data_IF_683647811679
#
_entry.id   IF_683647811679
#
_cell.length_a   1.000
_cell.length_b   1.000
_cell.length_c   1.000
_cell.angle_alpha   90.00
_cell.angle_beta   90.00
_cell.angle_gamma   90.00
#
_symmetry.space_group_name_H-M   'P 1'
#
loop_
_entity.id
_entity.type
_entity.pdbx_description
1 polymer ?
#
# COMPACT_ATOMS: atom_id res chain seq x y z
N UNK A 1 -17.92 2.85 2.82
CA UNK A 1 -17.66 1.92 3.88
C UNK A 1 -17.36 2.29 5.31
N UNK A 2 -17.72 1.81 6.47
CA UNK A 2 -18.36 2.70 7.63
C UNK A 2 -17.54 1.64 8.52
N UNK A 3 -17.30 2.41 10.02
CA UNK A 3 -16.30 1.78 11.07
C UNK A 3 -17.06 1.09 11.67
N UNK A 4 -16.93 0.28 12.38
CA UNK A 4 -17.75 -0.50 13.41
C UNK A 4 -16.75 -0.42 15.20
N UNK A 5 -17.55 0.44 15.68
CA UNK A 5 -17.41 0.61 17.11
C UNK A 5 -17.96 -0.82 17.95
N UNK A 6 -17.71 -0.28 19.05
CA UNK A 6 -18.14 -2.01 20.32
C UNK A 6 -18.21 -1.31 21.60
N UNK A 7 -19.66 -1.80 21.96
CA UNK A 7 -19.65 -1.54 23.41
C UNK A 7 -18.36 -2.07 24.50
N UNK A 8 -18.43 -0.78 25.01
CA UNK A 8 -17.16 -0.85 26.38
C UNK A 8 -16.83 -1.73 27.44
N UNK A 9 -17.39 -3.13 26.88
CA UNK A 9 -17.66 -4.09 28.27
C UNK A 9 -16.25 -4.42 28.89
N UNK A 10 -14.82 -4.11 27.65
CA UNK A 10 -13.58 -4.33 28.24
C UNK A 10 -12.77 -3.49 27.88
N UNK A 11 -11.14 -3.13 28.43
CA UNK A 11 -10.45 -1.99 28.48
C UNK A 11 -9.75 -2.15 26.68
N UNK A 12 -10.01 -3.20 26.28
CA UNK A 12 -9.44 -3.41 24.95
C UNK A 12 -11.15 -2.81 24.15
N UNK A 13 -12.39 -3.62 24.32
CA UNK A 13 -13.30 -3.37 23.52
C UNK A 13 -13.46 -1.72 23.00
N UNK A 14 -13.48 -0.62 24.46
CA UNK A 14 -13.44 0.55 24.70
C UNK A 14 -12.72 1.22 23.19
N UNK A 15 -11.61 1.03 22.82
CA UNK A 15 -11.21 1.65 22.03
C UNK A 15 -10.78 0.88 20.64
N UNK A 16 -11.34 -0.46 20.63
CA UNK A 16 -11.76 -1.36 19.11
C UNK A 16 -11.93 -0.76 18.09
N UNK A 17 -11.48 -0.04 17.09
CA UNK A 17 -12.48 0.13 15.45
C UNK A 17 -11.99 -0.77 14.77
N UNK A 18 -13.20 -1.66 13.48
CA UNK A 18 -12.67 -2.35 12.93
C UNK A 18 -13.56 -1.51 11.45
N UNK A 19 -13.17 -1.88 10.07
CA UNK A 19 -13.67 -1.87 8.85
C UNK A 19 -14.68 -2.67 8.81
N UNK A 20 -15.91 -2.41 8.67
CA UNK A 20 -17.32 -2.73 8.17
C UNK A 20 -16.70 -3.39 6.48
N UNK A 21 -16.57 -5.03 6.78
CA UNK A 21 -16.71 -6.28 5.68
C UNK A 21 -17.62 -6.45 4.51
N UNK A 22 -18.85 -5.72 4.76
CA UNK A 22 -20.06 -6.21 4.45
C UNK A 22 -19.95 -6.40 2.00
N UNK A 23 -19.15 -5.41 2.41
CA UNK A 23 -18.77 -5.18 0.84
C UNK A 23 -17.80 -6.49 0.30
N UNK A 24 -16.89 -7.18 0.91
CA UNK A 24 -16.62 -8.57 0.81
C UNK A 24 -17.51 -9.34 0.39
N UNK A 25 -17.89 -9.94 -0.90
CA UNK A 25 -18.61 -10.83 -1.52
C UNK A 25 -18.27 -12.17 -1.42
N UNK A 26 -16.41 -12.74 -1.15
CA UNK A 26 -15.76 -13.98 -1.06
C UNK A 26 -15.04 -13.81 -0.05
N UNK A 27 -15.26 -14.77 0.65
CA UNK A 27 -14.30 -14.89 1.94
C UNK A 27 -13.21 -15.82 1.31
N UNK A 28 -13.14 -16.98 0.88
CA UNK A 28 -12.61 -17.93 0.96
C UNK A 28 -11.64 -17.44 -0.88
N UNK A 29 -10.21 -17.36 -0.67
CA UNK A 29 -9.34 -17.11 -1.97
C UNK A 29 -9.37 -18.16 -2.71
N UNK A 30 -9.26 -17.62 -4.50
CA UNK A 30 -8.80 -18.19 -4.98
C UNK A 30 -7.49 -19.37 -5.20
N UNK A 31 -7.64 -20.60 -5.49
CA UNK A 31 -6.33 -21.25 -4.27
C UNK A 31 -5.72 -21.27 -5.68
N UNK A 32 -5.80 -21.28 -7.26
CA UNK A 32 -4.87 -21.32 -8.19
C UNK A 32 -3.98 -20.06 -8.03
N UNK A 33 -4.43 -19.02 -7.15
CA UNK A 33 -4.00 -17.65 -7.42
C UNK A 33 -2.93 -17.66 -5.99
N UNK A 34 -2.84 -18.45 -5.07
CA UNK A 34 -2.12 -18.51 -4.08
C UNK A 34 -0.84 -19.05 -3.95
N UNK A 35 0.13 -18.15 -3.34
CA UNK A 35 1.44 -18.79 -3.21
C UNK A 35 1.77 -18.85 -1.63
N UNK A 36 2.71 -19.73 -1.55
CA UNK A 36 3.29 -20.00 0.26
C UNK A 36 3.99 -18.62 0.59
N UNK A 37 3.64 -18.19 1.53
CA UNK A 37 4.34 -17.25 1.99
C UNK A 37 5.47 -16.85 3.45
N UNK A 38 6.76 -17.34 2.91
CA UNK A 38 8.06 -17.60 3.58
C UNK A 38 7.96 -16.32 4.70
N UNK A 39 7.91 -16.40 6.32
CA UNK A 39 8.61 -15.27 7.15
C UNK A 39 10.23 -15.32 7.24
N UNK A 40 10.18 -14.33 7.49
CA UNK A 40 12.08 -14.08 7.66
C UNK A 40 12.18 -13.71 8.71
N UNK A 41 11.16 -13.03 9.88
CA UNK A 41 11.52 -12.99 10.94
C UNK A 41 12.28 -11.06 11.04
N UNK A 42 12.27 -10.63 10.11
CA UNK A 42 13.17 -9.36 9.96
C UNK A 42 14.49 -9.74 9.22
N UNK A 43 14.98 -11.01 9.33
CA UNK A 43 16.28 -11.62 9.02
C UNK A 43 16.68 -11.41 7.49
N UNK A 44 17.87 -11.30 6.95
CA UNK A 44 18.66 -11.39 5.71
C UNK A 44 18.54 -12.94 5.59
N UNK A 45 19.79 -12.74 4.05
CA UNK A 45 19.98 -14.28 3.75
C UNK A 45 21.06 -15.22 4.43
N UNK A 46 21.76 -14.08 5.29
CA UNK A 46 22.67 -14.68 6.11
C UNK A 46 22.06 -14.84 7.71
N UNK A 47 20.93 -14.58 7.99
CA UNK A 47 20.18 -14.87 9.48
C UNK A 47 20.38 -13.68 10.10
N UNK A 48 20.99 -12.15 9.67
CA UNK A 48 20.96 -11.27 10.80
C UNK A 48 20.09 -10.72 10.52
N UNK A 49 19.47 -10.03 11.91
CA UNK A 49 18.43 -8.98 11.88
C UNK A 49 18.59 -7.60 11.17
N UNK A 50 17.80 -7.21 10.09
CA UNK A 50 18.31 -6.24 9.30
C UNK A 50 16.69 -5.05 9.36
N UNK A 51 15.67 -5.56 10.15
CA UNK A 51 14.11 -4.88 10.17
C UNK A 51 14.23 -5.27 11.47
N UNK A 52 14.08 -4.54 12.27
CA UNK A 52 13.43 -4.83 14.04
C UNK A 52 12.00 -5.06 14.21
N UNK A 53 11.87 -5.75 15.52
CA UNK A 53 10.27 -5.95 15.88
C UNK A 53 9.59 -6.45 14.37
N UNK A 54 10.30 -7.21 14.11
CA UNK A 54 9.28 -8.55 13.04
C UNK A 54 9.08 -9.70 13.69
N UNK A 55 7.94 -10.42 13.61
CA UNK A 55 8.21 -11.90 13.40
C UNK A 55 6.74 -12.12 14.54
N UNK A 56 6.36 -13.44 14.77
CA UNK A 56 5.00 -13.67 15.10
C UNK A 56 3.98 -13.57 13.92
N UNK A 57 2.76 -13.25 14.53
CA UNK A 57 1.25 -13.13 14.00
C UNK A 57 0.95 -14.36 13.11
N UNK A 58 -0.27 -14.45 12.79
CA UNK A 58 -0.85 -15.14 11.98
C UNK A 58 -0.31 -15.54 10.42
N UNK A 59 -0.39 -16.86 10.14
CA UNK A 59 0.09 -17.68 8.94
C UNK A 59 -0.82 -16.72 7.95
N UNK A 60 0.33 -16.72 7.00
CA UNK A 60 -0.80 -15.53 5.93
C UNK A 60 -0.63 -16.53 4.14
N UNK A 61 -1.29 -16.74 3.59
CA UNK A 61 -0.68 -17.08 2.09
C UNK A 61 -0.86 -15.68 1.22
N UNK A 62 0.07 -15.76 0.53
CA UNK A 62 0.68 -14.83 -0.90
C UNK A 62 -0.72 -14.75 -1.85
N UNK A 63 -1.26 -14.14 -2.33
CA UNK A 63 -2.10 -13.55 -3.48
C UNK A 63 -1.31 -12.86 -4.78
N UNK A 64 -1.27 -14.01 -5.27
CA UNK A 64 -0.82 -13.23 -7.22
C UNK A 64 -1.37 -12.34 -7.79
N UNK A 65 -1.06 -11.15 -7.80
CA UNK A 65 -1.83 -9.78 -8.10
C UNK A 65 -0.86 -9.36 -9.54
N UNK A 66 -2.37 -9.35 -10.40
CA UNK A 66 -1.55 -8.54 -11.75
C UNK A 66 -1.59 -7.05 -11.34
N UNK A 67 -0.14 -6.63 -11.46
CA UNK A 67 0.09 -5.39 -11.08
C UNK A 67 0.87 -4.74 -12.25
N UNK A 68 1.00 -5.50 -13.54
CA UNK A 68 1.43 -5.38 -14.37
C UNK A 68 0.23 -4.56 -15.76
N UNK A 69 -0.95 -5.81 -15.43
CA UNK A 69 -1.72 -5.87 -16.75
C UNK A 69 -1.90 -5.56 -18.10
N UNK A 70 -1.05 -6.36 -18.15
CA UNK A 70 -0.02 -7.19 -19.79
C UNK A 70 -1.23 -8.08 -20.47
N UNK A 71 -2.55 -8.16 -19.71
CA UNK A 71 -3.52 -8.56 -20.87
C UNK A 71 -4.28 -7.54 -21.62
N UNK A 72 -4.04 -7.45 -22.67
CA UNK A 72 -4.46 -5.97 -23.43
C UNK A 72 -5.72 -6.49 -24.46
N UNK A 73 -6.46 -5.79 -24.54
CA UNK A 73 -7.78 -5.97 -25.31
C UNK A 73 -8.75 -6.81 -24.97
N UNK A 74 -8.19 -7.58 -23.94
CA UNK A 74 -9.11 -8.99 -23.39
C UNK A 74 -10.26 -8.31 -22.35
N UNK A 75 -11.53 -8.34 -22.47
CA UNK A 75 -12.55 -7.40 -21.23
C UNK A 75 -12.71 -8.72 -20.50
N UNK A 76 -12.94 -8.66 -19.30
CA UNK A 76 -12.52 -9.12 -17.85
C UNK A 76 -13.56 -8.41 -17.01
N UNK A 77 -14.94 -9.68 -16.81
CA UNK A 77 -15.74 -9.18 -15.50
C UNK A 77 -15.21 -9.37 -13.92
N UNK A 78 -16.11 -8.53 -13.14
CA UNK A 78 -15.54 -8.64 -12.05
C UNK A 78 -16.37 -9.50 -10.80
N UNK A 79 -15.98 -11.05 -10.78
CA UNK A 79 -16.77 -12.18 -10.46
C UNK A 79 -16.43 -11.82 -8.71
N UNK A 80 -15.68 -11.52 -7.90
CA UNK A 80 -15.90 -11.07 -6.34
C UNK A 80 -14.85 -9.97 -5.97
N UNK A 81 -15.38 -9.39 -4.67
CA UNK A 81 -14.28 -8.76 -3.94
C UNK A 81 -13.89 -9.74 -2.62
N UNK A 82 -12.54 -9.75 -2.83
CA UNK A 82 -11.77 -11.00 -1.54
C UNK A 82 -11.14 -9.66 -0.61
N UNK A 83 -11.39 -10.32 0.33
CA UNK A 83 -9.55 -9.77 1.78
C UNK A 83 -8.31 -10.26 1.49
N UNK A 84 -7.35 -9.25 0.99
CA UNK A 84 -5.96 -9.85 1.23
C UNK A 84 -5.34 -9.29 2.74
N UNK A 85 -4.60 -10.11 3.03
CA UNK A 85 -3.76 -9.89 4.77
C UNK A 85 -2.94 -9.50 4.36
N UNK A 86 -2.29 -9.43 3.24
CA UNK A 86 -0.58 -8.43 2.87
C UNK A 86 -0.64 -7.50 2.46
N UNK A 87 -2.09 -6.76 2.65
CA UNK A 87 -1.83 -5.41 2.11
C UNK A 87 -3.20 -4.95 2.60
N UNK A 88 -3.63 -3.49 2.52
CA UNK A 88 -4.60 -2.71 3.22
C UNK A 88 -5.59 -2.70 2.05
N UNK A 89 -5.50 -2.60 0.89
CA UNK A 89 -6.46 -2.40 -0.33
C UNK A 89 -7.15 -4.06 0.17
N UNK A 90 -8.09 -3.94 -0.41
CA UNK A 90 -8.80 -4.99 -0.82
C UNK A 90 -8.70 -5.48 -2.55
N UNK A 91 -8.61 -6.70 -2.95
CA UNK A 91 -9.13 -7.33 -3.97
C UNK A 91 -10.22 -7.44 -5.47
N UNK A 92 -9.95 -7.26 -5.99
CA UNK A 92 -11.43 -7.80 -7.08
C UNK A 92 -10.58 -8.86 -8.21
N UNK A 93 -11.56 -10.04 -7.64
CA UNK A 93 -11.05 -11.24 -8.60
C UNK A 93 -11.82 -10.86 -10.19
N UNK A 94 -11.31 -11.05 -11.51
CA UNK A 94 -11.69 -10.78 -12.13
C UNK A 94 -11.49 -12.13 -13.48
N UNK A 95 -12.60 -12.34 -14.01
CA UNK A 95 -12.36 -13.81 -14.96
C UNK A 95 -12.48 -12.77 -16.10
N UNK A 96 -11.55 -13.46 -17.00
CA UNK A 96 -11.27 -12.69 -18.81
C UNK A 96 -11.95 -13.35 -19.53
N UNK A 97 -12.23 -12.93 -20.67
CA UNK A 97 -13.18 -13.97 -21.17
C UNK A 97 -12.43 -15.49 -21.68
N UNK A 98 -11.40 -15.52 -22.06
CA UNK A 98 -10.63 -16.57 -22.34
C UNK A 98 -10.48 -17.55 -21.18
N UNK A 99 -11.00 -17.49 -20.16
CA UNK A 99 -11.21 -18.25 -18.91
C UNK A 99 -9.73 -17.84 -17.93
N UNK A 100 -9.49 -16.92 -17.92
CA UNK A 100 -7.72 -16.92 -17.25
C UNK A 100 -8.18 -16.27 -15.97
N UNK A 101 -7.82 -16.51 -15.21
CA UNK A 101 -8.44 -15.71 -13.35
C UNK A 101 -7.08 -15.24 -13.38
N UNK A 102 -7.37 -13.70 -12.35
CA UNK A 102 -6.72 -12.11 -11.98
C UNK A 102 -7.01 -11.91 -11.15
N UNK A 103 -5.56 -11.34 -9.87
CA UNK A 103 -6.38 -10.13 -9.05
C UNK A 103 -6.34 -9.40 -9.27
N UNK A 104 -6.79 -8.36 -9.02
CA UNK A 104 -6.36 -6.32 -8.81
C UNK A 104 -6.91 -5.56 -7.87
N UNK A 105 -6.16 -5.15 -7.56
CA UNK A 105 -6.54 -4.24 -6.64
C UNK A 105 -7.74 -3.45 -7.19
N UNK A 106 -8.66 -3.62 -6.09
CA UNK A 106 -9.97 -3.20 -5.78
C UNK A 106 -10.29 -2.01 -5.89
N UNK A 107 -10.62 -0.49 -7.35
CA UNK A 107 -10.71 0.37 -6.76
C UNK A 107 -12.27 1.02 -5.99
N UNK A 108 -12.32 2.28 -5.54
CA UNK A 108 -13.62 2.60 -5.20
C UNK A 108 -14.94 2.57 -6.19
N UNK A 109 -15.85 2.57 -6.06
CA UNK A 109 -16.75 2.15 -7.34
C UNK A 109 -17.03 1.00 -8.10
N UNK A 110 -15.68 0.25 -8.31
CA UNK A 110 -15.99 -1.24 -8.99
C UNK A 110 -16.94 -1.89 -8.62
N UNK A 111 -18.18 -2.07 -8.94
CA UNK A 111 -18.49 -3.16 -8.55
C UNK A 111 -18.84 -4.81 -8.92
N UNK A 112 -19.36 -5.64 -8.54
CA UNK A 112 -19.59 -7.08 -8.67
C UNK A 112 -20.33 -6.94 -10.09
N UNK A 113 -19.59 -7.81 -11.20
CA UNK A 113 -20.37 -7.74 -12.89
C UNK A 113 -20.08 -6.89 -13.50
N UNK A 114 -19.25 -6.11 -13.13
CA UNK A 114 -18.64 -4.92 -13.67
C UNK A 114 -17.52 -5.43 -14.91
N UNK A 115 -17.55 -4.60 -15.99
CA UNK A 115 -16.58 -5.42 -16.82
C UNK A 115 -15.27 -4.66 -16.56
N UNK A 116 -13.97 -5.12 -17.02
CA UNK A 116 -12.85 -4.20 -16.96
C UNK A 116 -11.91 -4.47 -18.19
N UNK A 117 -11.44 -3.36 -18.77
CA UNK A 117 -10.42 -3.95 -19.93
C UNK A 117 -9.15 -3.05 -19.76
N UNK A 118 -7.88 -3.60 -20.40
CA UNK A 118 -6.91 -2.87 -20.42
C UNK A 118 -6.08 -2.42 -21.86
N UNK A 119 -5.51 -1.49 -22.02
CA UNK A 119 -5.05 -1.34 -22.93
C UNK A 119 -5.74 0.03 -23.68
N UNK A 120 -5.47 1.00 -25.08
CA UNK A 120 -5.59 1.52 -25.86
C UNK A 120 -7.20 1.32 -26.37
N UNK A 121 -8.17 2.00 -26.25
CA UNK A 121 -9.24 2.17 -26.52
C UNK A 121 -10.22 1.87 -25.23
N UNK A 122 -9.98 1.64 -24.04
CA UNK A 122 -10.53 1.61 -22.81
C UNK A 122 -11.22 2.42 -22.58
N UNK A 123 -12.15 2.69 -22.07
CA UNK A 123 -12.82 3.93 -21.10
C UNK A 123 -12.09 4.50 -19.60
N UNK A 124 -12.12 5.39 -19.62
CA UNK A 124 -11.69 6.01 -18.80
C UNK A 124 -13.22 5.45 -17.26
N UNK A 125 -12.70 4.50 -16.82
CA UNK A 125 -13.83 3.67 -15.99
C UNK A 125 -12.79 3.34 -14.49
N UNK A 126 -13.39 3.82 -13.32
CA UNK A 126 -12.48 2.47 -12.55
C UNK A 126 -12.37 1.03 -12.71
N UNK A 127 -11.12 0.84 -12.36
CA UNK A 127 -10.02 -0.23 -12.88
C UNK A 127 -10.02 -0.78 -13.82
N UNK A 128 -10.30 0.25 -14.69
CA UNK A 128 -9.27 -0.12 -16.38
C UNK A 128 -8.06 0.64 -15.95
N UNK A 129 -6.92 0.05 -17.10
CA UNK A 129 -5.91 0.22 -17.04
C UNK A 129 -4.97 0.84 -18.12
N UNK A 130 -4.36 1.97 -18.67
CA UNK A 130 -4.30 2.77 -19.71
C UNK A 130 -2.56 3.09 -19.38
N UNK A 131 -2.12 3.45 -20.66
CA UNK A 131 -0.61 4.16 -20.65
C UNK A 131 -1.30 5.82 -20.45
N UNK A 132 -0.17 6.53 -19.78
CA UNK A 132 -0.68 8.09 -19.35
C UNK A 132 -0.92 8.60 -20.60
N UNK A 133 -0.41 8.23 -21.84
CA UNK A 133 -0.39 9.17 -23.00
C UNK A 133 -1.86 9.14 -23.42
N UNK A 134 -2.93 7.57 -23.08
CA UNK A 134 -4.29 7.70 -23.50
C UNK A 134 -5.38 8.03 -22.19
N UNK A 135 -4.82 8.78 -21.17
CA UNK A 135 -5.58 9.09 -19.42
C UNK A 135 -5.66 10.65 -20.02
N UNK A 136 -7.01 11.06 -19.75
CA UNK A 136 -7.15 12.74 -19.81
C UNK A 136 -6.52 13.13 -18.73
N UNK A 137 -5.69 14.85 -18.68
CA UNK A 137 -5.63 15.04 -17.53
C UNK A 137 -6.75 15.68 -16.59
N UNK A 138 -5.96 16.06 -14.99
CA UNK A 138 -7.24 15.72 -13.92
C UNK A 138 -7.39 14.24 -13.54
N UNK A 139 -7.34 13.83 -14.07
CA UNK A 139 -8.19 12.15 -13.93
C UNK A 139 -7.28 11.12 -12.81
N UNK A 140 -8.01 10.95 -11.81
CA UNK A 140 -7.54 10.27 -10.73
C UNK A 140 -6.97 8.67 -11.05
N UNK A 141 -5.99 8.37 -10.46
CA UNK A 141 -5.63 6.81 -10.69
C UNK A 141 -3.84 6.42 -9.64
N UNK A 142 -4.25 4.96 -9.71
CA UNK A 142 -3.86 4.46 -8.72
C UNK A 142 -2.83 3.00 -9.54
N UNK A 143 -2.02 2.31 -8.73
CA UNK A 143 -1.02 1.62 -9.09
C UNK A 143 -0.11 1.72 -10.74
N UNK A 144 0.69 2.57 -9.80
CA UNK A 144 1.10 3.82 -11.34
C UNK A 144 2.41 2.57 -11.60
N UNK A 145 2.85 2.68 -12.68
CA UNK A 145 4.21 1.93 -12.89
C UNK A 145 5.33 3.39 -13.20
N UNK A 146 6.50 2.59 -12.78
CA UNK A 146 7.67 3.60 -12.50
C UNK A 146 8.44 3.71 -13.96
N UNK A 147 8.74 2.74 -14.47
CA UNK A 147 9.29 2.48 -15.76
C UNK A 147 8.47 1.44 -16.82
N UNK A 148 8.06 1.53 -17.93
CA UNK A 148 7.50 1.03 -18.81
C UNK A 148 7.29 -0.62 -18.69
N UNK A 149 6.09 -1.37 -18.45
CA UNK A 149 6.26 -3.08 -18.58
C UNK A 149 6.79 -3.99 -16.85
N UNK A 150 6.59 -2.56 -16.06
CA UNK A 150 7.86 -3.20 -14.83
C UNK A 150 6.37 -3.90 -13.97
N UNK A 151 5.04 -3.28 -14.39
CA UNK A 151 4.21 -3.34 -13.37
C UNK A 151 3.95 -2.14 -12.55
N UNK A 152 2.72 -1.68 -11.69
CA UNK A 152 2.33 -1.08 -10.72
C UNK A 152 3.44 -1.10 -9.35
N UNK A 153 4.35 -0.13 -9.38
CA UNK A 153 4.38 -0.16 -8.05
C UNK A 153 4.09 1.18 -7.13
N UNK A 154 4.09 2.14 -7.68
CA UNK A 154 3.47 3.34 -6.37
C UNK A 154 1.59 3.24 -6.58
N UNK A 155 1.72 3.77 -5.12
CA UNK A 155 -0.15 4.34 -5.34
C UNK A 155 -0.81 2.77 -5.36
N UNK A 156 -0.62 2.09 -4.21
CA UNK A 156 -1.41 0.73 -4.07
C UNK A 156 -1.77 0.66 -2.86
N UNK A 157 -1.87 1.39 -1.70
CA UNK A 157 -2.24 1.56 -0.43
C UNK A 157 -3.45 1.90 -0.63
N UNK A 158 -4.57 0.94 0.47
CA UNK A 158 -5.86 1.33 0.54
C UNK A 158 -6.23 3.01 0.77
N UNK A 159 -7.12 3.56 0.33
CA UNK A 159 -7.47 5.13 0.00
C UNK A 159 -6.16 6.08 -1.43
N UNK A 160 -5.27 5.02 -1.54
CA UNK A 160 -4.24 5.66 -2.30
C UNK A 160 -4.85 6.08 -3.58
N UNK A 161 -4.74 7.60 -4.13
CA UNK A 161 -4.54 8.16 -5.41
C UNK A 161 -3.49 9.16 -5.89
N UNK A 162 -3.21 8.86 -6.62
CA UNK A 162 -2.64 9.90 -7.69
C UNK A 162 -3.51 10.88 -8.56
N UNK A 163 -3.29 12.08 -9.25
CA UNK A 163 -4.00 13.01 -9.78
C UNK A 163 -2.89 13.08 -11.51
N UNK A 164 -3.19 12.93 -12.69
CA UNK A 164 -2.43 13.07 -13.70
C UNK A 164 -2.77 14.68 -13.69
N UNK A 165 -1.47 15.33 -13.72
CA UNK A 165 -1.98 16.86 -13.75
C UNK A 165 -1.73 17.77 -15.16
N UNK A 166 -0.61 17.14 -16.09
CA UNK A 166 -0.14 17.68 -17.14
C UNK A 166 0.14 16.49 -18.21
N UNK A 167 0.37 16.71 -19.49
CA UNK A 167 1.21 15.88 -20.14
C UNK A 167 1.83 16.56 -20.72
N UNK A 168 3.62 16.29 -21.11
CA UNK A 168 4.02 17.49 -21.92
C UNK A 168 5.25 16.19 -22.86
N UNK A 169 5.29 16.32 -23.69
CA UNK A 169 6.21 15.75 -24.75
C UNK A 169 5.90 14.31 -24.43
N UNK A 170 7.11 12.87 -24.55
CA UNK A 170 7.05 12.09 -23.47
C UNK A 170 6.60 11.65 -22.29
N UNK A 171 6.82 12.66 -21.16
CA UNK A 171 6.17 12.87 -19.52
C UNK A 171 5.51 13.10 -19.27
N UNK A 172 4.35 12.49 -18.39
CA UNK A 172 3.36 12.52 -17.91
C UNK A 172 3.84 13.17 -16.26
N UNK A 173 2.94 14.51 -15.70
CA UNK A 173 3.11 15.14 -14.50
C UNK A 173 2.70 14.28 -13.47
N UNK A 174 2.82 14.11 -12.37
CA UNK A 174 1.65 13.56 -11.61
C UNK A 174 1.91 13.78 -10.16
N UNK A 175 0.75 14.02 -9.37
CA UNK A 175 0.81 14.59 -7.92
C UNK A 175 0.45 13.17 -7.33
N UNK A 176 1.48 12.96 -6.81
CA UNK A 176 1.31 11.67 -5.45
C UNK A 176 0.44 11.91 -4.40
N UNK A 177 0.32 10.87 -3.62
CA UNK A 177 -0.44 10.94 -2.51
C UNK A 177 -0.01 11.77 -1.41
N UNK A 178 1.93 11.67 -1.63
CA UNK A 178 2.39 12.36 -0.25
C UNK A 178 2.56 13.83 -0.49
N UNK A 179 1.81 14.45 -1.43
CA UNK A 179 2.47 15.31 -2.30
C UNK A 179 3.34 15.86 -3.35
N UNK A 180 4.21 14.82 -3.55
CA UNK A 180 5.22 15.20 -4.44
C UNK A 180 4.68 14.87 -6.01
N UNK A 181 5.24 16.24 -6.47
CA UNK A 181 5.15 15.52 -7.95
C UNK A 181 6.36 15.45 -8.67
N UNK A 182 5.58 14.08 -9.58
CA UNK A 182 6.25 14.05 -10.23
C UNK A 182 6.20 13.56 -11.58
N UNK A 183 7.67 13.61 -12.70
CA UNK A 183 7.62 12.87 -14.06
C UNK A 183 7.54 11.55 -13.73
N UNK A 184 6.88 11.34 -15.10
CA UNK A 184 6.99 9.26 -15.40
C UNK A 184 6.57 9.48 -17.36
N UNK A 185 7.24 8.54 -17.61
CA UNK A 185 6.96 8.09 -19.03
C UNK A 185 5.77 8.31 -19.61
N UNK A 186 5.18 8.68 -19.95
CA UNK A 186 3.36 8.34 -21.02
C UNK A 186 3.44 7.11 -21.40
N UNK A 187 4.03 6.06 -21.48
CA UNK A 187 4.02 4.94 -21.89
C UNK A 187 3.90 3.84 -20.65
N UNK A 188 3.95 4.77 -19.49
CA UNK A 188 3.60 3.79 -18.16
C UNK A 188 2.11 3.35 -18.10
N UNK A 189 1.93 1.99 -17.43
CA UNK A 189 0.77 1.91 -17.00
C UNK A 189 0.64 2.89 -16.03
N UNK A 190 -1.00 3.13 -16.02
CA UNK A 190 -1.67 3.39 -14.78
C UNK A 190 -2.96 2.97 -14.32
N UNK A 191 -3.77 2.86 -13.55
CA UNK A 191 -5.00 2.08 -13.66
C UNK A 191 -5.71 3.71 -12.98
N UNK A 192 -7.13 3.80 -13.36
CA UNK A 192 -8.15 4.41 -13.46
C UNK A 192 -8.91 4.26 -12.02
N UNK A 193 -9.01 5.56 -11.40
CA UNK A 193 -9.45 5.36 -10.07
C UNK A 193 -8.90 5.34 -8.79
N UNK A 194 -9.29 5.58 -7.51
CA UNK A 194 -8.84 5.57 -5.94
C UNK A 194 -8.94 4.17 -5.69
N UNK A 195 -7.47 3.75 -4.69
CA UNK A 195 -7.40 2.52 -4.12
C UNK A 195 -9.20 2.26 -3.25
N UNK A 196 -10.02 1.13 -3.00
CA UNK A 196 -10.63 1.00 -1.94
C UNK A 196 -10.29 0.59 -0.95
N UNK A 197 -11.05 0.67 0.00
CA UNK A 197 -10.97 0.40 1.79
C UNK A 197 -10.31 1.50 2.52
N UNK A 198 -11.26 2.77 2.22
CA UNK A 198 -10.61 3.91 2.64
C UNK A 198 -10.64 4.39 4.05
N UNK A 199 -11.53 3.11 4.96
CA UNK A 199 -11.67 3.50 6.30
C UNK A 199 -10.68 2.81 7.18
N UNK A 200 -9.81 2.15 6.31
CA UNK A 200 -8.33 1.45 7.08
C UNK A 200 -7.67 2.13 7.69
N UNK A 201 -7.08 3.18 7.48
CA UNK A 201 -6.70 4.08 8.18
C UNK A 201 -6.94 4.77 9.92
N UNK A 202 -8.26 4.70 9.70
CA UNK A 202 -9.28 5.12 10.73
C UNK A 202 -9.44 3.74 12.25
N UNK A 203 -9.08 2.34 11.28
CA UNK A 203 -8.51 1.38 12.32
C UNK A 203 -8.00 1.65 13.38
N UNK A 204 -8.44 1.23 14.93
CA UNK A 204 -8.06 1.40 15.83
C UNK A 204 -7.74 -0.06 16.47
N UNK A 205 -6.43 -0.69 16.87
CA UNK A 205 -6.33 -1.94 17.69
C UNK A 205 -6.74 -1.99 18.73
N UNK A 206 -7.00 -1.03 19.66
CA UNK A 206 -7.58 -1.44 20.73
C UNK A 206 -6.67 -2.01 21.88
N UNK A 207 -5.82 -2.94 21.67
CA UNK A 207 -4.92 -3.95 22.45
C UNK A 207 -3.46 -4.02 21.46
N UNK A 208 -2.43 -4.28 22.42
CA UNK A 208 -1.41 -4.46 22.30
C UNK A 208 -1.35 -6.25 20.99
N UNK A 209 -1.82 -7.32 21.61
CA UNK A 209 -1.78 -8.32 21.21
C UNK A 209 -2.51 -8.35 19.71
N UNK A 210 -3.19 -7.45 19.42
CA UNK A 210 -3.99 -7.15 18.19
C UNK A 210 -2.35 -7.37 17.32
N UNK A 211 -1.80 -5.62 17.56
CA UNK A 211 -0.24 -5.34 17.07
C UNK A 211 0.23 -6.97 16.89
N UNK A 212 0.75 -7.58 18.10
CA UNK A 212 1.35 -9.33 17.70
C UNK A 212 0.70 -9.92 16.57
N UNK A 213 -0.93 -9.67 16.61
CA UNK A 213 -1.19 -10.73 15.27
C UNK A 213 -0.68 -10.78 13.85
N UNK A 214 -0.43 -9.23 13.95
CA UNK A 214 -0.30 -8.53 12.68
C UNK A 214 1.59 -8.71 12.21
N UNK A 215 2.10 -9.47 13.31
CA UNK A 215 3.64 -9.61 13.14
C UNK A 215 4.19 -8.32 13.28
N UNK A 216 3.84 -7.77 14.36
CA UNK A 216 5.08 -6.69 14.85
C UNK A 216 5.11 -6.81 16.52
N UNK A 217 6.53 -6.75 16.73
CA UNK A 217 7.06 -7.67 18.06
C UNK A 217 6.97 -6.18 18.79
N UNK A 218 7.08 -5.97 20.43
CA UNK A 218 7.36 -4.87 21.59
C UNK A 218 8.34 -4.03 20.97
N UNK A 219 8.69 -2.43 21.16
CA UNK A 219 9.26 -1.84 20.78
C UNK A 219 10.07 -1.20 22.30
N UNK A 220 10.87 -1.21 22.23
CA UNK A 220 11.70 -0.31 23.67
C UNK A 220 12.09 0.71 23.02
N UNK A 221 11.60 1.78 23.61
CA UNK A 221 12.31 3.39 23.75
C UNK A 221 13.55 3.34 24.09
N UNK A 222 14.82 4.27 23.21
CA UNK A 222 15.70 4.54 23.59
C UNK A 222 15.57 5.44 24.88
N UNK A 223 15.31 5.56 25.32
CA UNK A 223 14.93 6.45 26.91
C UNK A 223 15.17 5.27 27.69
N UNK A 224 14.68 4.09 27.68
CA UNK A 224 14.69 3.27 28.60
C UNK A 224 15.87 1.83 28.68
N UNK A 225 16.97 2.47 27.51
CA UNK A 225 18.34 1.78 27.24
C UNK A 225 19.54 2.50 27.87
N UNK A 226 20.29 1.54 27.56
CA UNK A 226 21.91 1.47 28.07
C UNK A 226 22.49 3.35 26.89
N UNK A 227 23.24 3.41 27.82
CA UNK A 227 23.99 4.61 26.71
C UNK A 227 24.83 3.88 25.62
N UNK A 228 25.14 2.80 25.71
CA UNK A 228 26.13 1.77 24.55
C UNK A 228 24.79 1.71 23.57
N UNK A 229 23.81 1.51 24.14
CA UNK A 229 22.53 0.99 22.61
C UNK A 229 22.13 1.73 22.51
N UNK A 230 21.80 3.13 22.50
CA UNK A 230 20.94 3.94 22.32
C UNK A 230 21.81 5.71 22.56
N UNK A 231 21.48 6.72 21.55
CA UNK A 231 21.65 7.83 21.95
C UNK A 231 20.88 9.06 23.53
N UNK A 232 20.48 7.95 23.25
CA UNK A 232 19.02 8.50 24.66
C UNK A 232 18.88 7.76 25.52
N UNK A 233 19.87 6.86 25.75
CA UNK A 233 20.20 5.82 27.14
C UNK A 233 21.02 6.60 28.31
N UNK A 234 20.81 5.71 29.10
CA UNK A 234 20.86 5.94 30.92
C UNK A 234 20.74 7.62 31.65
N UNK A 235 21.50 7.59 33.16
CA UNK A 235 21.00 9.10 33.50
C UNK A 235 19.77 7.97 34.22
N UNK A 236 19.40 9.46 35.24
CA UNK A 236 18.19 9.62 35.52
C UNK A 236 17.10 10.04 35.18
N UNK A 237 15.68 10.23 35.63
CA UNK A 237 14.52 10.48 34.98
C UNK A 237 14.17 9.99 33.46
N UNK A 238 13.71 10.72 33.17
CA UNK A 238 12.79 10.46 31.47
C UNK A 238 12.83 11.31 30.72
N UNK A 239 14.02 12.48 31.18
CA UNK A 239 13.62 13.15 29.87
C UNK A 239 15.18 13.76 30.12
N UNK A 240 16.13 13.54 28.89
CA UNK A 240 17.50 14.29 28.94
C UNK A 240 17.90 15.70 28.24
N UNK A 241 17.27 16.39 27.83
CA UNK A 241 17.40 17.45 26.78
C UNK A 241 18.01 17.14 25.51
N UNK A 242 18.35 15.90 25.16
CA UNK A 242 18.80 15.42 24.00
C UNK A 242 17.85 15.94 22.92
N UNK A 243 18.43 16.55 21.46
CA UNK A 243 17.87 16.11 20.63
C UNK A 243 17.36 14.97 20.26
N UNK A 244 16.36 14.87 19.65
CA UNK A 244 15.78 13.52 19.48
C UNK A 244 16.39 12.78 18.07
N UNK A 245 16.95 11.38 18.18
CA UNK A 245 17.99 10.92 17.39
C UNK A 245 17.25 9.50 17.29
N UNK A 246 17.95 8.94 16.22
CA UNK A 246 17.66 7.53 15.72
C UNK A 246 18.80 6.78 16.78
N UNK A 247 18.82 5.42 16.60
CA UNK A 247 20.22 4.55 17.50
C UNK A 247 20.99 4.42 17.04
N UNK A 248 21.60 5.44 15.65
CA UNK A 248 22.13 5.43 14.55
C UNK A 248 23.15 7.48 14.77
N UNK A 249 22.63 8.24 15.76
CA UNK A 249 22.61 9.25 16.01
C UNK A 249 22.04 10.10 14.93
N UNK A 250 21.08 9.55 14.09
CA UNK A 250 20.78 10.72 13.09
C UNK A 250 19.85 11.45 13.37
N UNK A 251 19.21 12.62 13.78
CA UNK A 251 18.32 13.66 14.14
C UNK A 251 17.56 13.38 13.24
N UNK A 252 15.89 13.01 14.19
CA UNK A 252 14.56 12.53 13.76
C UNK A 252 13.65 13.69 13.37
N UNK A 253 14.25 14.49 13.99
CA UNK A 253 13.04 16.14 13.78
C UNK A 253 13.88 16.95 12.63
N UNK A 254 13.03 17.50 11.58
CA UNK A 254 12.94 18.01 10.15
C UNK A 254 14.29 17.99 9.61
N UNK A 255 14.84 16.41 9.31
CA UNK A 255 16.20 16.24 8.80
C UNK A 255 15.71 15.65 7.43
N UNK A 256 15.72 15.97 6.30
CA UNK A 256 15.66 15.71 5.46
C UNK A 256 16.85 14.70 4.89
N UNK A 257 16.48 13.35 4.94
CA UNK A 257 17.39 11.91 4.91
C UNK A 257 17.78 11.45 3.84
N UNK A 258 16.39 11.86 2.64
CA UNK A 258 16.73 11.25 1.33
C UNK A 258 18.31 11.75 0.32
N UNK A 259 19.34 11.06 0.31
CA UNK A 259 19.93 11.07 -0.21
C UNK A 259 20.17 10.64 -1.90
N UNK A 260 19.46 10.58 -2.77
CA UNK A 260 19.32 9.55 -3.58
C UNK A 260 19.51 10.42 -4.80
N UNK A 261 20.14 11.38 -5.45
CA UNK A 261 20.60 12.15 -6.65
C UNK A 261 20.09 11.56 -8.01
N UNK A 262 20.12 10.14 -8.19
CA UNK A 262 19.69 9.60 -9.28
C UNK A 262 18.08 9.75 -9.84
N UNK A 263 16.89 9.83 -8.88
CA UNK A 263 15.85 9.94 -9.33
C UNK A 263 15.29 11.40 -9.24
N UNK A 264 16.79 12.56 -8.43
CA UNK A 264 16.19 13.69 -8.49
C UNK A 264 15.43 14.48 -9.49
N UNK A 265 15.75 14.13 -10.73
CA UNK A 265 16.01 14.61 -11.88
C UNK A 265 14.22 14.09 -12.32
N UNK A 266 13.28 13.12 -11.73
CA UNK A 266 12.30 12.81 -12.01
C UNK A 266 11.00 13.70 -10.84
N UNK A 267 11.94 14.18 -9.71
CA UNK A 267 10.99 15.19 -9.21
C UNK A 267 11.10 16.77 -9.07
N UNK A 268 9.50 16.90 -9.60
CA UNK A 268 9.32 18.49 -9.77
C UNK A 268 9.36 19.33 -8.43
N UNK A 269 8.14 18.65 -7.67
CA UNK A 269 8.19 19.29 -6.45
C UNK A 269 8.17 18.64 -5.09
N UNK A 270 8.94 19.10 -4.18
CA UNK A 270 9.13 17.83 -3.22
C UNK A 270 7.55 17.80 -2.61
N UNK A 271 7.46 16.96 -1.38
CA UNK A 271 6.65 17.13 -0.36
C UNK A 271 6.90 18.41 0.79
N UNK A 272 6.11 18.91 1.31
CA UNK A 272 6.27 19.77 2.04
C UNK A 272 7.02 19.19 3.28
#
# INVERSE_FOLDING_TARGET
MGLKSFNPYTASRRFITVVDKSHITKQEPEKALLEPKKRTGGRNNHGEIVIWHRGGGHKKAYRKVDFRRDKLGVPAKVAAIEYDPNRSANLALLHYADGEKRYILHPVGLEVGATVSTGEGSDILPGNALQFKHIPPGTMVHNLELYPGRGGQVVRSAGGSAQLLSKEGDLALVKLPSGETRKFSVECMATVGQVGNLDHENETYGKAGRTRWHGKKPTVRGVAMNPVDHPHGGGEGKVKGNHPQTPWAFPTLGKKTRNNKRTDKHIVQRRK
#
